data_IF_198803836690
#
_entry.id   IF_198803836690
#
_cell.length_a   1.000
_cell.length_b   1.000
_cell.length_c   1.000
_cell.angle_alpha   90.00
_cell.angle_beta   90.00
_cell.angle_gamma   90.00
#
_symmetry.space_group_name_H-M   'P 1'
#
loop_
_entity.id
_entity.type
_entity.pdbx_description
1 polymer ?
#
# COMPACT_ATOMS: atom_id res chain seq x y z
N UNK A 1 -11.18 5.96 -17.02
CA UNK A 1 -10.62 5.38 -15.95
C UNK A 1 -9.76 6.04 -15.47
N UNK A 2 -10.10 6.82 -14.23
CA UNK A 2 -9.09 8.04 -13.71
C UNK A 2 -7.95 6.89 -13.09
N UNK A 3 -6.96 7.94 -12.18
CA UNK A 3 -5.75 6.90 -11.56
C UNK A 3 -6.73 6.23 -10.27
N UNK A 4 -7.41 6.77 -9.57
CA UNK A 4 -8.09 6.30 -8.60
C UNK A 4 -8.78 5.44 -8.76
N UNK A 5 -9.59 5.10 -10.12
CA UNK A 5 -9.93 3.69 -10.84
C UNK A 5 -9.27 2.66 -10.95
N UNK A 6 -7.96 3.06 -11.70
CA UNK A 6 -6.48 2.51 -11.83
C UNK A 6 -5.99 2.19 -10.37
N UNK A 7 -6.28 3.02 -9.48
CA UNK A 7 -5.57 2.29 -8.22
C UNK A 7 -6.43 1.62 -7.69
N UNK A 8 -7.84 1.60 -7.73
CA UNK A 8 -9.20 0.80 -7.50
C UNK A 8 -9.26 -0.18 -8.45
N UNK A 9 -8.57 -0.47 -9.65
CA UNK A 9 -8.12 -1.64 -10.55
C UNK A 9 -7.41 -2.91 -9.83
N UNK A 10 -6.34 -2.47 -8.81
CA UNK A 10 -5.70 -3.16 -7.99
C UNK A 10 -6.84 -3.64 -6.99
N UNK A 11 -7.85 -2.64 -6.83
CA UNK A 11 -8.88 -2.80 -6.11
C UNK A 11 -10.39 -3.24 -6.08
N UNK A 12 -10.80 -2.87 -7.71
CA UNK A 12 -11.67 -3.40 -8.05
C UNK A 12 -11.73 -5.04 -8.90
N UNK A 13 -11.78 -6.04 -8.19
CA UNK A 13 -12.57 -7.39 -8.42
C UNK A 13 -13.78 -6.77 -7.68
N UNK A 14 -14.75 -5.77 -8.68
CA UNK A 14 -15.99 -5.56 -7.72
C UNK A 14 -17.08 -6.36 -7.51
N UNK A 15 -17.12 -7.06 -6.66
CA UNK A 15 -17.95 -8.21 -5.82
C UNK A 15 -17.42 -7.39 -4.00
N UNK A 16 -18.67 -6.93 -3.84
CA UNK A 16 -18.19 -6.65 -1.91
C UNK A 16 -17.87 -8.15 -1.49
N UNK A 17 -16.76 -7.98 -0.64
CA UNK A 17 -16.43 -9.79 -0.37
C UNK A 17 -17.88 -9.58 1.26
N UNK A 18 -18.38 -10.53 1.24
CA UNK A 18 -19.41 -10.54 1.89
C UNK A 18 -18.97 -11.02 3.16
N UNK A 19 -19.48 -10.36 4.25
CA UNK A 19 -18.97 -10.21 5.66
C UNK A 19 -18.62 -11.62 6.30
N UNK A 20 -18.86 -12.77 6.03
CA UNK A 20 -18.58 -13.91 6.21
C UNK A 20 -17.18 -14.66 5.40
N UNK A 21 -16.09 -13.90 4.03
CA UNK A 21 -15.82 -14.12 3.48
C UNK A 21 -14.41 -13.10 4.51
N UNK A 22 -14.39 -11.87 4.72
CA UNK A 22 -13.75 -11.37 5.77
C UNK A 22 -12.87 -12.37 6.93
N UNK A 23 -13.74 -13.06 7.83
CA UNK A 23 -13.65 -13.75 8.97
C UNK A 23 -12.65 -14.79 8.24
N UNK A 24 -12.89 -15.71 7.23
CA UNK A 24 -11.96 -17.14 6.37
C UNK A 24 -10.41 -16.43 6.48
N UNK A 25 -10.81 -15.28 5.46
CA UNK A 25 -9.92 -14.43 4.50
C UNK A 25 -8.71 -14.44 6.05
N UNK A 26 -9.22 -13.94 6.85
CA UNK A 26 -8.53 -13.19 7.79
C UNK A 26 -7.68 -14.22 9.05
N UNK A 27 -8.05 -15.68 8.82
CA UNK A 27 -7.65 -16.78 9.53
C UNK A 27 -6.35 -16.90 8.92
N UNK A 28 -6.21 -16.76 7.49
CA UNK A 28 -4.83 -17.23 6.89
C UNK A 28 -3.49 -15.73 6.95
N UNK A 29 -3.81 -14.51 6.63
CA UNK A 29 -2.97 -13.39 6.89
C UNK A 29 -2.33 -13.73 8.06
N UNK A 30 -3.37 -13.65 9.30
CA UNK A 30 -2.92 -14.03 10.75
C UNK A 30 -1.82 -15.14 11.17
N UNK A 31 -2.20 -16.02 10.07
CA UNK A 31 -1.10 -17.07 10.47
C UNK A 31 0.28 -16.86 10.08
N UNK A 32 0.40 -16.00 8.57
CA UNK A 32 0.97 -15.37 7.78
C UNK A 32 2.22 -14.08 8.90
N UNK A 33 1.64 -13.43 9.27
CA UNK A 33 2.29 -12.62 10.38
C UNK A 33 2.51 -13.36 12.17
N UNK A 34 1.30 -14.31 12.61
CA UNK A 34 1.93 -14.77 13.60
C UNK A 34 3.42 -15.75 13.35
N UNK A 35 3.49 -16.31 12.28
CA UNK A 35 4.83 -17.29 11.73
C UNK A 35 5.62 -15.87 11.36
N UNK A 36 5.75 -14.82 10.80
CA UNK A 36 6.43 -13.77 10.45
C UNK A 36 7.09 -13.31 11.31
N UNK A 37 6.53 -12.86 12.78
CA UNK A 37 6.77 -12.06 14.04
C UNK A 37 7.83 -13.12 14.55
N UNK A 38 7.70 -14.57 14.33
CA UNK A 38 8.89 -14.96 15.09
C UNK A 38 10.08 -15.20 14.73
N UNK A 39 10.26 -14.15 13.20
CA UNK A 39 11.95 -13.81 13.01
C UNK A 39 11.97 -13.12 11.60
N UNK A 40 12.93 -11.84 12.05
CA UNK A 40 13.24 -11.22 10.63
C UNK A 40 13.52 -11.70 9.43
N UNK A 41 13.01 -11.12 8.21
CA UNK A 41 13.80 -11.37 7.30
C UNK A 41 15.59 -10.77 7.13
N UNK A 42 16.53 -11.62 6.78
CA UNK A 42 17.75 -11.54 6.56
C UNK A 42 18.23 -10.55 5.10
N UNK A 43 17.37 -10.71 4.27
CA UNK A 43 17.91 -10.61 2.96
C UNK A 43 16.89 -9.51 1.84
N UNK A 44 15.99 -9.72 2.44
CA UNK A 44 14.88 -9.11 2.30
C UNK A 44 14.54 -7.39 2.39
N UNK A 45 14.11 -6.35 2.00
CA UNK A 45 14.05 -4.92 1.96
C UNK A 45 12.99 -4.83 3.09
N UNK A 46 13.41 -3.99 4.03
CA UNK A 46 12.16 -3.52 4.79
C UNK A 46 11.14 -2.36 3.91
N UNK A 47 9.97 -1.97 4.47
CA UNK A 47 8.64 -1.51 3.98
C UNK A 47 9.56 0.06 4.97
N UNK A 48 10.03 1.10 4.43
CA UNK A 48 10.20 2.21 4.67
C UNK A 48 10.46 3.81 3.69
N UNK A 49 10.59 4.84 4.01
CA UNK A 49 10.13 5.69 3.92
C UNK A 49 11.72 5.52 2.58
N UNK A 50 12.49 5.10 2.65
CA UNK A 50 13.87 5.08 1.86
C UNK A 50 13.42 4.11 0.71
N UNK A 51 12.85 3.29 1.00
CA UNK A 51 12.57 1.82 -0.11
C UNK A 51 11.38 2.82 -1.09
N UNK A 52 10.35 3.01 -0.20
CA UNK A 52 9.22 3.43 -0.86
C UNK A 52 8.41 4.48 -1.22
N UNK A 53 9.34 5.48 -0.44
CA UNK A 53 9.62 6.77 -0.80
C UNK A 53 9.89 7.52 -1.65
N UNK A 54 11.70 7.58 -1.15
CA UNK A 54 12.92 8.82 -1.78
C UNK A 54 13.79 7.92 -2.74
N UNK A 55 13.75 6.64 -2.76
CA UNK A 55 14.31 6.21 -3.58
C UNK A 55 13.17 5.99 -5.49
N UNK A 56 12.39 5.40 -4.97
CA UNK A 56 11.64 5.52 -6.09
C UNK A 56 11.58 7.59 -6.62
N UNK A 57 11.11 7.88 -5.47
CA UNK A 57 10.83 9.54 -6.62
C UNK A 57 12.39 10.03 -6.96
N UNK A 58 13.24 9.92 -6.44
CA UNK A 58 14.62 10.01 -6.81
C UNK A 58 15.15 9.46 -8.10
N UNK A 59 14.50 8.35 -8.50
CA UNK A 59 14.80 7.73 -9.87
C UNK A 59 14.07 8.01 -10.89
N UNK A 60 12.55 9.00 -10.69
CA UNK A 60 11.48 8.71 -11.37
C UNK A 60 12.16 10.84 -11.95
N UNK A 61 12.42 11.29 -11.36
CA UNK A 61 13.13 12.45 -11.01
C UNK A 61 14.40 12.54 -12.07
N UNK A 62 15.51 11.71 -11.53
CA UNK A 62 17.14 11.75 -12.25
C UNK A 62 16.89 10.78 -13.65
N UNK A 63 15.91 9.87 -13.88
CA UNK A 63 16.24 9.34 -15.04
C UNK A 63 14.93 9.87 -15.89
N UNK A 64 14.50 11.48 -16.07
CA UNK A 64 13.88 11.99 -16.20
C UNK A 64 12.18 11.90 -16.98
N UNK A 65 11.66 10.61 -15.92
CA UNK A 65 9.94 10.37 -16.58
C UNK A 65 9.22 11.27 -16.12
N UNK A 66 9.32 12.60 -15.44
CA UNK A 66 8.33 13.15 -15.51
C UNK A 66 8.58 14.22 -16.66
N UNK A 67 6.95 14.87 -17.24
CA UNK A 67 7.16 16.38 -17.97
C UNK A 67 8.06 17.46 -17.23
N UNK A 68 8.96 17.97 -18.02
CA UNK A 68 9.60 19.03 -17.53
C UNK A 68 8.59 20.79 -16.91
N UNK A 69 7.43 20.46 -17.21
CA UNK A 69 6.55 21.51 -16.54
C UNK A 69 5.96 21.06 -15.49
N UNK A 70 6.06 19.89 -14.71
CA UNK A 70 5.15 19.53 -13.35
C UNK A 70 6.41 18.52 -12.34
N UNK A 71 7.60 18.80 -12.86
CA UNK A 71 8.86 18.36 -12.10
C UNK A 71 9.09 18.94 -11.02
N UNK A 72 8.89 20.17 -11.00
CA UNK A 72 9.00 20.74 -10.12
C UNK A 72 7.83 21.07 -9.04
N UNK A 73 6.76 20.55 -9.16
CA UNK A 73 5.66 20.61 -8.03
C UNK A 73 5.47 19.17 -7.77
N UNK A 74 5.83 17.82 -8.24
CA UNK A 74 6.06 16.87 -8.09
C UNK A 74 6.99 16.81 -6.95
N UNK A 75 8.61 17.35 -7.09
CA UNK A 75 9.33 17.12 -6.19
C UNK A 75 9.44 18.22 -5.05
N UNK A 76 8.32 19.03 -4.81
CA UNK A 76 7.96 20.43 -3.56
C UNK A 76 7.03 19.01 -2.92
N UNK A 77 6.00 18.32 -3.88
CA UNK A 77 4.66 18.18 -3.17
C UNK A 77 5.65 16.59 -2.25
N UNK A 78 6.39 15.47 -3.33
CA UNK A 78 6.60 14.26 -2.37
C UNK A 78 7.28 14.62 -1.66
N UNK A 79 8.63 15.79 -1.22
CA UNK A 79 9.09 15.93 -0.37
C UNK A 79 8.34 16.38 0.94
N UNK A 80 7.22 17.37 0.63
CA UNK A 80 6.52 17.63 2.29
C UNK A 80 5.69 16.49 2.38
N UNK A 81 5.32 15.33 1.16
CA UNK A 81 4.78 14.15 2.09
C UNK A 81 5.44 13.29 2.91
N UNK A 82 6.77 13.17 2.25
CA UNK A 82 7.89 12.56 2.85
C UNK A 82 8.64 12.66 4.28
N UNK A 83 7.95 14.20 4.75
CA UNK A 83 8.61 14.65 5.81
C UNK A 83 7.40 14.45 6.71
N UNK A 84 6.12 14.68 6.13
CA UNK A 84 5.05 14.10 6.97
C UNK A 84 4.81 12.82 7.55
N UNK A 85 5.08 11.80 6.12
CA UNK A 85 5.30 10.37 6.65
C UNK A 85 5.90 10.36 7.50
N UNK A 86 7.66 10.95 7.61
CA UNK A 86 8.32 10.74 9.04
C UNK A 86 7.75 10.98 10.10
N UNK A 87 7.39 12.37 10.45
CA UNK A 87 6.56 12.39 11.34
C UNK A 87 5.34 11.64 11.94
N UNK A 88 4.50 10.94 11.01
CA UNK A 88 4.08 9.50 12.08
C UNK A 88 4.40 8.55 12.08
N UNK A 89 5.55 8.19 11.08
CA UNK A 89 6.48 6.98 11.73
C UNK A 89 6.88 7.28 13.24
N UNK A 90 7.53 8.52 13.33
CA UNK A 90 8.24 8.47 14.55
C UNK A 90 7.25 8.69 15.78
N UNK A 91 6.05 9.51 15.73
CA UNK A 91 4.87 9.67 16.21
C UNK A 91 4.23 8.16 16.77
N UNK A 92 4.28 7.17 15.81
CA UNK A 92 4.15 6.21 16.20
C UNK A 92 5.09 4.74 17.02
N UNK A 93 6.48 5.30 17.07
CA UNK A 93 7.62 4.85 17.57
C UNK A 93 7.52 3.60 17.87
N UNK A 94 8.16 2.80 17.99
CA UNK A 94 8.62 1.72 18.49
C UNK A 94 7.48 0.68 18.37
N UNK A 95 6.98 0.47 17.05
CA UNK A 95 6.13 -0.49 16.50
C UNK A 95 6.75 -1.19 16.09
N UNK A 96 6.42 -3.22 16.28
CA UNK A 96 7.38 -4.19 15.82
C UNK A 96 7.30 -4.12 14.10
N UNK A 97 8.23 -4.42 13.36
CA UNK A 97 8.39 -5.06 12.24
C UNK A 97 8.52 -6.95 12.05
N UNK A 98 7.41 -6.92 11.23
CA UNK A 98 7.34 -8.28 11.02
C UNK A 98 7.33 -8.54 9.62
N UNK A 99 7.57 -9.88 9.24
CA UNK A 99 7.55 -10.43 7.97
C UNK A 99 6.17 -9.97 7.04
N UNK A 100 5.90 -9.79 6.60
CA UNK A 100 4.64 -9.01 5.19
C UNK A 100 4.56 -9.87 4.15
N UNK A 101 3.03 -10.31 3.83
CA UNK A 101 3.45 -10.17 1.91
C UNK A 101 3.39 -9.49 1.40
N UNK A 102 3.28 -7.63 1.63
CA UNK A 102 3.72 -6.70 1.51
C UNK A 102 3.16 -6.11 0.14
N UNK A 103 2.32 -7.24 -0.56
CA UNK A 103 1.22 -6.97 -1.68
C UNK A 103 0.12 -7.76 -1.20
N UNK A 104 -0.47 -7.04 -0.23
CA UNK A 104 -1.65 -8.05 0.26
C UNK A 104 -2.89 -7.64 -0.69
N UNK A 105 -2.89 -7.24 -1.50
CA UNK A 105 -4.34 -7.03 -2.18
C UNK A 105 -5.36 -8.35 -2.52
N UNK A 106 -6.61 -8.14 -2.79
CA UNK A 106 -7.92 -8.65 -3.27
C UNK A 106 -6.82 -9.47 -4.47
N UNK A 107 -6.74 -8.85 -5.30
CA UNK A 107 -6.00 -9.56 -6.63
C UNK A 107 -4.73 -10.94 -6.53
N UNK A 108 -4.47 -10.46 -5.60
CA UNK A 108 -2.90 -11.47 -4.85
C UNK A 108 -3.52 -13.12 -3.51
N UNK A 109 -4.97 -12.95 -3.48
CA UNK A 109 -5.93 -13.98 -3.21
C UNK A 109 -6.56 -14.53 -4.09
N UNK A 110 -6.59 -15.80 -4.26
CA UNK A 110 -7.19 -17.06 -4.69
C UNK A 110 -8.01 -17.85 -3.72
N UNK A 111 -9.46 -18.04 -4.48
CA UNK A 111 -10.36 -18.73 -3.38
C UNK A 111 -10.62 -19.98 -4.44
N UNK A 112 -10.41 -20.89 -3.40
CA UNK A 112 -10.76 -22.69 -3.66
C UNK A 112 -11.67 -23.17 -2.63
N UNK A 113 -12.33 -24.46 -2.87
CA UNK A 113 -13.23 -25.28 -1.89
C UNK A 113 -12.27 -25.19 -0.53
N UNK A 114 -11.28 -24.98 -0.31
CA UNK A 114 -10.12 -25.45 0.88
C UNK A 114 -9.88 -24.04 1.28
N UNK A 115 -10.77 -22.87 1.45
CA UNK A 115 -10.21 -21.26 1.45
C UNK A 115 -9.69 -20.47 0.53
N UNK A 116 -9.14 -19.08 1.31
CA UNK A 116 -7.97 -18.74 0.68
C UNK A 116 -6.89 -18.91 0.60
N UNK A 117 -6.15 -18.61 -0.91
CA UNK A 117 -5.07 -18.57 -0.45
C UNK A 117 -4.01 -17.26 -1.08
N UNK A 118 -3.11 -17.16 -0.34
CA UNK A 118 -2.04 -15.69 -0.77
C UNK A 118 -0.84 -16.68 -2.02
N UNK A 119 -1.00 -15.53 -3.11
CA UNK A 119 -0.13 -15.79 -4.08
C UNK A 119 0.68 -14.39 -4.29
N UNK A 120 1.44 -14.42 -4.79
CA UNK A 120 2.38 -13.56 -5.11
C UNK A 120 3.79 -13.17 -4.33
N UNK A 121 3.98 -13.61 -3.75
CA UNK A 121 4.78 -13.40 -2.25
C UNK A 121 6.07 -13.04 -2.92
N UNK A 122 6.70 -12.18 -3.82
CA UNK A 122 7.91 -11.78 -4.47
C UNK A 122 7.90 -10.40 -3.74
N UNK A 123 6.53 -9.63 -3.60
CA UNK A 123 6.93 -8.69 -2.52
C UNK A 123 7.32 -8.80 -1.26
N UNK A 124 7.29 -9.78 -0.79
CA UNK A 124 7.30 -10.16 1.09
C UNK A 124 8.85 -8.95 1.27
N UNK A 125 8.22 -8.11 2.69
CA UNK A 125 9.27 -7.21 3.63
C UNK A 125 8.70 -7.47 4.89
N UNK A 126 9.83 -6.99 5.59
CA UNK A 126 9.78 -6.76 6.94
C UNK A 126 8.88 -4.81 6.55
N UNK A 127 7.92 -5.23 7.52
CA UNK A 127 7.32 -3.37 7.89
C UNK A 127 6.05 -4.15 9.20
N UNK A 128 5.19 -2.90 9.34
CA UNK A 128 4.45 -2.71 10.38
C UNK A 128 2.91 -3.82 9.86
N UNK A 129 2.27 -4.70 10.83
CA UNK A 129 1.25 -5.28 9.98
C UNK A 129 0.11 -4.86 9.70
N UNK A 130 0.01 -4.00 9.79
CA UNK A 130 -1.19 -2.84 8.90
C UNK A 130 -1.05 -2.56 7.58
N UNK A 131 0.28 -2.93 6.98
CA UNK A 131 0.39 -2.89 5.85
C UNK A 131 -0.28 -3.60 4.82
N UNK A 132 -0.66 -5.00 5.17
CA UNK A 132 -0.92 -5.94 4.66
C UNK A 132 -2.94 -5.79 5.40
N UNK A 133 -2.91 -5.00 5.83
CA UNK A 133 -4.85 -5.11 6.35
C UNK A 133 -5.17 -3.87 5.45
N UNK A 134 -4.57 -2.85 5.25
CA UNK A 134 -5.13 -1.86 5.09
C UNK A 134 -5.38 -2.19 3.35
N UNK A 135 -4.60 -2.63 2.90
CA UNK A 135 -4.61 -2.80 1.19
C UNK A 135 -5.88 -4.24 1.13
N UNK A 136 -6.79 -4.16 1.99
CA UNK A 136 -7.98 -4.77 1.68
C UNK A 136 -9.67 -3.88 1.85
N UNK A 137 -9.06 -2.64 2.79
CA UNK A 137 -9.95 -1.62 2.45
C UNK A 137 -10.28 -0.81 1.24
N UNK A 138 -11.57 -0.61 1.25
CA UNK A 138 -12.65 0.14 0.21
C UNK A 138 -13.25 0.64 0.43
N UNK A 139 -14.06 1.58 -0.33
CA UNK A 139 -15.14 2.55 -0.45
C UNK A 139 -14.94 4.00 0.13
N UNK A 140 -15.70 4.58 1.26
CA UNK A 140 -15.93 5.79 1.63
C UNK A 140 -14.91 5.15 2.99
N UNK A 141 -14.80 6.33 3.61
CA UNK A 141 -14.45 6.24 5.24
C UNK A 141 -14.90 5.41 6.62
N UNK A 142 -16.35 5.51 5.96
CA UNK A 142 -17.47 4.47 6.79
C UNK A 142 -17.26 3.53 6.43
N UNK A 143 -17.23 2.97 5.42
CA UNK A 143 -16.76 1.71 5.02
C UNK A 143 -15.79 1.30 5.63
N UNK A 144 -14.19 1.82 4.95
CA UNK A 144 -13.33 1.43 5.47
C UNK A 144 -13.39 1.07 7.07
N UNK A 145 -14.10 2.22 7.94
CA UNK A 145 -13.84 1.65 9.41
C UNK A 145 -14.61 0.23 9.89
N UNK A 146 -15.84 0.11 8.73
CA UNK A 146 -16.02 -1.34 9.55
C UNK A 146 -15.57 -2.12 8.84
N UNK A 147 -15.19 -2.25 7.65
CA UNK A 147 -14.09 -3.53 6.64
C UNK A 147 -12.91 -3.57 7.78
N UNK A 148 -12.52 -2.15 8.70
CA UNK A 148 -11.16 -2.52 9.72
C UNK A 148 -11.61 -3.64 10.44
N UNK A 149 -12.96 -2.80 11.33
CA UNK A 149 -13.26 -3.60 12.52
C UNK A 149 -13.43 -5.18 12.22
N UNK A 150 -14.04 -5.38 10.92
CA UNK A 150 -14.38 -6.98 10.70
C UNK A 150 -12.97 -7.62 10.44
N UNK A 151 -11.74 -6.72 9.83
CA UNK A 151 -10.83 -7.45 9.54
C UNK A 151 -10.32 -7.76 11.29
N UNK A 152 -10.15 -6.96 12.01
CA UNK A 152 -9.14 -6.73 13.38
C UNK A 152 -10.16 -8.19 14.02
N UNK A 153 -11.15 -8.42 13.98
CA UNK A 153 -12.42 -9.32 14.90
C UNK A 153 -11.46 -10.42 15.12
N UNK A 154 -11.16 -11.00 13.00
CA UNK A 154 -10.95 -11.79 12.31
C UNK A 154 -9.56 -12.18 12.95
N UNK A 155 -8.66 -10.95 12.80
CA UNK A 155 -7.06 -10.86 12.82
C UNK A 155 -6.53 -11.36 14.47
N UNK A 156 -7.38 -10.73 15.16
CA UNK A 156 -6.93 -10.66 16.58
C UNK A 156 -7.02 -12.20 17.09
N UNK A 157 -8.22 -12.97 16.61
CA UNK A 157 -7.92 -14.51 17.26
C UNK A 157 -6.50 -14.89 16.87
N UNK A 158 -5.64 -14.75 16.20
CA UNK A 158 -4.35 -15.07 16.36
C UNK A 158 -3.09 -14.68 16.64
N UNK A 159 -3.61 -13.30 16.47
CA UNK A 159 -2.58 -12.19 16.93
C UNK A 159 -2.89 -10.90 17.13
N UNK A 160 -2.75 -10.27 18.53
CA UNK A 160 -3.09 -9.05 18.46
C UNK A 160 -2.33 -7.41 17.82
N UNK A 161 -3.16 -6.76 17.09
CA UNK A 161 -2.59 -5.61 16.24
C UNK A 161 -1.98 -4.75 17.64
N UNK A 162 -1.10 -3.54 16.81
CA UNK A 162 -0.32 -2.75 18.00
C UNK A 162 -1.44 -1.77 17.39
N UNK A 163 -2.62 -1.54 17.87
CA UNK A 163 -3.83 -0.18 17.38
C UNK A 163 -2.99 1.02 16.82
N UNK A 164 -1.57 1.34 17.49
CA UNK A 164 -1.04 2.26 17.06
C UNK A 164 -0.83 2.37 15.48
N UNK A 165 -0.85 1.24 14.88
CA UNK A 165 -0.57 0.91 13.81
C UNK A 165 -1.15 1.78 12.83
N UNK A 166 -2.27 1.64 13.41
CA UNK A 166 -3.74 2.05 12.07
C UNK A 166 -3.50 3.78 11.77
N UNK A 167 -2.83 4.13 12.41
CA UNK A 167 -2.31 5.89 12.20
C UNK A 167 -1.51 5.73 10.72
N UNK A 168 -0.69 4.58 10.96
CA UNK A 168 0.01 4.46 9.33
C UNK A 168 -0.86 4.43 8.16
N UNK A 169 -1.80 4.22 8.01
CA UNK A 169 -2.90 3.73 6.90
C UNK A 169 -2.43 4.47 5.89
N UNK A 170 -2.67 5.79 6.21
CA UNK A 170 -2.78 7.11 4.58
C UNK A 170 -1.06 7.11 4.24
N UNK A 171 -0.40 6.99 5.46
CA UNK A 171 1.20 6.91 5.29
C UNK A 171 1.96 5.72 4.17
N UNK A 172 1.55 4.87 4.58
CA UNK A 172 1.99 3.63 3.85
C UNK A 172 0.94 3.74 2.45
N UNK A 173 -0.12 4.01 2.43
CA UNK A 173 -0.75 4.56 0.97
C UNK A 173 -0.30 5.20 0.17
N UNK A 174 0.18 6.75 0.55
CA UNK A 174 1.23 7.19 0.25
C UNK A 174 2.24 6.54 -0.49
N UNK A 175 3.22 6.22 0.51
CA UNK A 175 4.70 5.53 0.25
C UNK A 175 4.00 4.15 -0.65
N UNK A 176 3.03 3.79 -1.10
CA UNK A 176 3.06 3.02 -1.97
C UNK A 176 2.73 3.44 -3.29
N UNK A 177 1.90 4.60 -3.20
CA UNK A 177 2.06 5.37 -5.01
C UNK A 177 2.76 5.77 -5.64
N UNK A 178 3.82 6.37 -4.42
CA UNK A 178 5.03 6.51 -5.16
C UNK A 178 6.22 5.73 -5.69
N UNK A 179 5.84 4.55 -4.94
CA UNK A 179 7.15 2.90 -5.25
C UNK A 179 5.98 2.70 -6.46
N UNK A 180 4.75 2.58 -6.49
CA UNK A 180 4.57 1.78 -7.62
C UNK A 180 4.88 2.79 -8.79
N UNK A 181 4.53 3.94 -9.04
CA UNK A 181 5.05 4.81 -10.30
C UNK A 181 6.75 4.15 -10.32
N UNK A 182 7.30 4.35 -9.30
CA UNK A 182 8.96 4.05 -9.24
C UNK A 182 9.04 2.68 -9.67
N UNK A 183 7.88 2.14 -9.09
CA UNK A 183 8.50 0.09 -9.99
C UNK A 183 8.00 -0.56 -11.45
N UNK A 184 6.98 0.67 -11.86
CA UNK A 184 6.45 0.65 -13.39
C UNK A 184 7.51 1.34 -14.33
N UNK A 185 8.43 2.25 -13.86
CA UNK A 185 9.68 3.54 -14.11
C UNK A 185 10.89 2.28 -14.41
N UNK A 186 11.04 1.51 -13.19
CA UNK A 186 12.50 1.08 -13.50
C UNK A 186 12.21 -0.43 -14.66
N UNK A 187 10.78 -0.47 -14.64
CA UNK A 187 11.22 -2.01 -15.81
C UNK A 187 10.69 -1.32 -17.16
N UNK A 188 10.33 -0.43 -17.31
CA UNK A 188 9.96 0.88 -18.59
C UNK A 188 10.43 -0.10 -19.86
N UNK A 189 12.02 0.06 -19.84
CA UNK A 189 12.95 -0.55 -20.96
C UNK A 189 12.31 -1.86 -21.24
N UNK A 190 11.78 -2.86 -20.18
CA UNK A 190 11.22 -4.16 -20.60
C UNK A 190 10.10 -4.19 -21.45
N UNK A 191 9.82 -4.56 -22.77
CA UNK A 191 8.76 -4.18 -23.83
C UNK A 191 7.44 -4.78 -23.17
N UNK A 192 7.69 -5.90 -22.47
CA UNK A 192 6.31 -5.91 -21.50
C UNK A 192 5.78 -5.14 -20.93
N UNK A 193 6.36 -4.52 -20.36
CA UNK A 193 5.74 -3.29 -19.70
C UNK A 193 5.05 -2.23 -20.06
N UNK A 194 5.24 -1.69 -21.25
CA UNK A 194 4.82 -0.88 -22.39
C UNK A 194 3.52 -1.42 -22.81
N UNK A 195 3.31 -2.72 -22.91
CA UNK A 195 2.31 -3.31 -23.06
C UNK A 195 1.23 -3.33 -22.55
N UNK A 196 1.43 -3.74 -21.31
CA UNK A 196 0.93 -4.22 -20.13
C UNK A 196 0.46 -2.91 -19.74
N UNK A 197 0.72 -1.79 -19.46
CA UNK A 197 0.60 -1.00 -18.82
C UNK A 197 0.56 0.82 -19.83
N UNK A 198 -0.05 0.46 -20.61
CA UNK A 198 0.32 1.32 -22.16
C UNK A 198 -0.17 3.09 -21.62
N UNK A 199 -0.82 3.31 -20.17
CA UNK A 199 -1.26 4.77 -19.96
C UNK A 199 -0.31 5.02 -19.00
N UNK A 200 0.57 4.46 -18.84
CA UNK A 200 1.93 4.82 -18.19
C UNK A 200 2.85 5.85 -18.67
N UNK A 201 3.67 6.68 -17.91
CA UNK A 201 4.61 7.58 -18.51
C UNK A 201 3.52 8.44 -19.53
N UNK A 202 2.87 8.74 -19.35
CA UNK A 202 2.22 9.85 -20.17
C UNK A 202 1.80 11.06 -19.59
N UNK A 203 1.61 11.88 -20.52
CA UNK A 203 1.67 13.67 -20.02
C UNK A 203 0.45 13.21 -19.17
N UNK A 204 -0.65 12.62 -19.09
CA UNK A 204 -1.88 12.55 -18.44
C UNK A 204 -1.99 11.76 -17.19
N UNK A 205 -1.30 10.86 -17.29
CA UNK A 205 -0.62 10.14 -16.17
C UNK A 205 -0.23 10.90 -14.55
N UNK A 206 1.23 11.74 -15.73
CA UNK A 206 1.61 12.06 -14.38
C UNK A 206 0.82 13.24 -13.64
N UNK A 207 0.21 13.93 -14.70
CA UNK A 207 -0.85 14.90 -14.47
C UNK A 207 -2.00 14.62 -12.62
N UNK A 208 -2.41 13.21 -13.61
CA UNK A 208 -3.50 12.42 -12.67
C UNK A 208 -2.60 11.84 -11.17
N UNK A 209 -1.29 11.73 -11.28
CA UNK A 209 -0.25 10.80 -10.27
C UNK A 209 -0.39 11.75 -9.57
N UNK A 210 -0.04 13.07 -9.83
CA UNK A 210 0.25 14.80 -8.91
C UNK A 210 -1.00 14.72 -7.96
N UNK A 211 -2.10 14.83 -8.94
CA UNK A 211 -3.43 15.47 -8.21
C UNK A 211 -4.03 14.05 -7.43
N UNK A 212 -3.84 12.75 -7.37
CA UNK A 212 -3.89 11.86 -6.71
C UNK A 212 -2.86 11.87 -5.21
N UNK A 213 -1.68 12.55 -5.38
CA UNK A 213 -0.93 12.91 -4.56
C UNK A 213 -1.38 13.87 -3.56
N UNK A 214 -1.63 15.31 -4.13
CA UNK A 214 -2.23 16.31 -3.27
C UNK A 214 -3.97 15.53 -2.53
N UNK A 215 -4.32 14.93 -3.30
CA UNK A 215 -5.72 14.53 -2.55
C UNK A 215 -5.14 12.97 -1.27
N UNK A 216 -4.29 12.90 -1.35
CA UNK A 216 -3.10 12.11 -0.29
C UNK A 216 -2.92 12.82 1.01
N UNK A 217 -2.08 14.26 0.40
CA UNK A 217 -1.74 14.77 1.48
C UNK A 217 -2.94 15.42 2.49
N UNK A 218 -3.92 15.59 2.12
CA UNK A 218 -5.08 16.07 2.77
C UNK A 218 -5.48 14.74 3.39
N UNK A 219 -6.01 13.67 3.10
CA UNK A 219 -6.23 12.82 3.86
C UNK A 219 -4.98 12.49 5.16
N UNK A 220 -3.96 12.35 4.93
CA UNK A 220 -3.17 12.15 5.98
C UNK A 220 -2.92 13.21 7.12
N UNK A 221 -4.08 14.26 7.05
CA UNK A 221 -4.84 15.40 7.75
C UNK A 221 -5.80 14.91 8.86
N UNK A 222 -6.26 14.01 8.18
CA UNK A 222 -7.65 13.47 8.80
C UNK A 222 -7.07 12.59 10.26
N UNK A 223 -8.16 12.63 10.91
CA UNK A 223 -8.02 11.79 12.01
C UNK A 223 -8.01 10.14 11.53
N UNK A 224 -7.27 9.41 12.34
CA UNK A 224 -6.72 7.55 12.41
C UNK A 224 -8.64 7.11 12.14
N UNK A 225 -8.46 6.01 11.14
CA UNK A 225 -9.56 5.16 11.11
C UNK A 225 -9.86 4.90 12.77
N UNK A 226 -11.15 4.78 13.00
CA UNK A 226 -11.62 4.11 14.53
C UNK A 226 -12.56 2.96 14.04
N UNK A 227 -12.20 2.18 15.31
CA UNK A 227 -12.72 0.84 15.33
C UNK A 227 -12.83 0.66 16.88
#
# INVERSE_FOLDING_TARGET
MSIQERNDVFLTFGETLCVGAYSLFLTLDCRIHAVGAARPFEHRPALDIESFGRRPSRFLIEEGFLPAHIETAYRTLVADLLDRIGEYFERTGGISRIRLHGDCHPGNILWTDDGPHFVDLDDCRSGPAIQDLWMLLSGDRSEMQLQLGEILEGYEQFRELDYREIQLIEALRTLRMIHYAGWLARRWDDPAFPRAFPWFNTPRYWEEHILALREQAALLQEPPLVV
#
